data_IF_157661693255
#
_entry.id   IF_157661693255
#
_cell.length_a   1.000
_cell.length_b   1.000
_cell.length_c   1.000
_cell.angle_alpha   90.00
_cell.angle_beta   90.00
_cell.angle_gamma   90.00
#
_symmetry.space_group_name_H-M   'P 1'
#
loop_
_entity.id
_entity.type
_entity.pdbx_description
1 polymer ?
#
# COMPACT_ATOMS: atom_id res chain seq x y z
N UNK A 1 -17.00 -66.73 -41.71
CA UNK A 1 -16.86 -65.05 -42.10
C UNK A 1 -16.17 -64.36 -41.65
N UNK A 2 -14.61 -64.10 -42.23
CA UNK A 2 -13.76 -62.89 -41.25
C UNK A 2 -14.12 -61.80 -41.49
N UNK A 3 -14.32 -61.07 -40.16
CA UNK A 3 -14.45 -59.92 -40.20
C UNK A 3 -13.35 -58.71 -41.02
N UNK A 4 -13.19 -58.14 -42.23
CA UNK A 4 -12.35 -57.10 -42.86
C UNK A 4 -12.38 -56.23 -41.51
N UNK A 5 -11.28 -55.73 -41.15
CA UNK A 5 -10.57 -54.90 -40.38
C UNK A 5 -10.62 -53.85 -41.18
N UNK A 6 -11.56 -52.82 -41.08
CA UNK A 6 -11.81 -51.30 -42.06
C UNK A 6 -10.32 -50.58 -41.49
N UNK A 7 -9.57 -50.66 -42.07
CA UNK A 7 -8.15 -49.82 -41.99
C UNK A 7 -8.63 -48.75 -42.02
N UNK A 8 -8.20 -47.33 -41.05
CA UNK A 8 -8.58 -45.99 -41.62
C UNK A 8 -7.83 -45.69 -43.07
N UNK A 9 -9.01 -44.97 -43.08
CA UNK A 9 -8.15 -43.98 -44.69
C UNK A 9 -7.11 -42.98 -44.47
N UNK A 10 -6.38 -42.86 -45.15
CA UNK A 10 -5.09 -41.96 -45.19
C UNK A 10 -5.86 -40.43 -44.82
N UNK A 11 -6.74 -40.38 -45.22
CA UNK A 11 -8.03 -39.06 -45.24
C UNK A 11 -8.66 -38.91 -44.30
N UNK A 12 -9.21 -39.89 -43.29
CA UNK A 12 -9.57 -39.61 -41.99
C UNK A 12 -8.15 -39.30 -41.24
N UNK A 13 -7.28 -40.00 -41.10
CA UNK A 13 -6.28 -40.25 -40.37
C UNK A 13 -5.68 -38.35 -40.27
N UNK A 14 -5.72 -37.76 -41.62
CA UNK A 14 -5.13 -36.18 -42.28
C UNK A 14 -6.25 -34.90 -41.33
N UNK A 15 -7.52 -35.66 -41.89
CA UNK A 15 -8.55 -34.81 -41.24
C UNK A 15 -8.46 -34.89 -39.51
N UNK A 16 -8.05 -36.16 -39.01
CA UNK A 16 -8.22 -36.17 -37.66
C UNK A 16 -7.10 -35.58 -36.91
N UNK A 17 -5.66 -35.79 -37.62
CA UNK A 17 -4.74 -34.76 -37.15
C UNK A 17 -4.59 -33.31 -37.20
N UNK A 18 -5.43 -32.64 -38.42
CA UNK A 18 -5.72 -31.16 -38.37
C UNK A 18 -6.56 -30.82 -36.99
N UNK A 19 -7.79 -31.30 -37.30
CA UNK A 19 -8.43 -31.71 -36.16
C UNK A 19 -8.32 -31.42 -34.70
N UNK A 20 -7.19 -32.74 -34.17
CA UNK A 20 -6.55 -32.54 -33.18
C UNK A 20 -5.48 -30.96 -32.88
N UNK A 21 -4.85 -30.93 -33.69
CA UNK A 21 -4.10 -29.71 -34.11
C UNK A 21 -4.49 -28.64 -33.56
N UNK A 22 -5.69 -28.19 -34.08
CA UNK A 22 -6.38 -27.08 -33.75
C UNK A 22 -7.56 -26.89 -32.36
N UNK A 23 -7.52 -28.08 -32.14
CA UNK A 23 -8.05 -27.93 -30.43
C UNK A 23 -7.01 -28.23 -29.83
N UNK A 24 -5.77 -28.83 -30.00
CA UNK A 24 -4.59 -28.30 -29.12
C UNK A 24 -4.10 -27.09 -29.14
N UNK A 25 -4.31 -26.30 -30.34
CA UNK A 25 -3.36 -24.61 -30.12
C UNK A 25 -4.65 -24.06 -29.15
N UNK A 26 -6.15 -24.26 -29.64
CA UNK A 26 -7.27 -23.71 -28.83
C UNK A 26 -6.67 -24.02 -27.31
N UNK A 27 -6.65 -25.38 -27.04
CA UNK A 27 -6.21 -25.57 -25.43
C UNK A 27 -5.31 -24.80 -25.13
N UNK A 28 -4.18 -24.75 -25.59
CA UNK A 28 -2.52 -23.95 -25.73
C UNK A 28 -3.12 -22.54 -24.66
N UNK A 29 -4.06 -21.84 -25.95
CA UNK A 29 -4.41 -20.52 -25.68
C UNK A 29 -5.36 -19.81 -24.58
N UNK A 30 -6.06 -21.26 -24.20
CA UNK A 30 -6.51 -21.13 -23.20
C UNK A 30 -6.25 -21.10 -21.88
N UNK A 31 -5.38 -22.38 -21.88
CA UNK A 31 -4.37 -22.17 -20.46
C UNK A 31 -3.31 -21.15 -20.80
N UNK A 32 -2.95 -20.98 -21.40
CA UNK A 32 -1.57 -19.65 -21.65
C UNK A 32 -2.69 -18.34 -20.93
N UNK A 33 -3.83 -18.35 -21.58
CA UNK A 33 -5.10 -16.70 -20.63
C UNK A 33 -4.89 -17.20 -19.27
N UNK A 34 -5.43 -18.67 -19.00
CA UNK A 34 -5.51 -18.66 -17.30
C UNK A 34 -4.77 -18.54 -16.69
N UNK A 35 -3.90 -19.05 -17.36
CA UNK A 35 -2.33 -18.67 -16.12
C UNK A 35 -1.64 -17.53 -16.17
N UNK A 36 -2.41 -16.72 -17.04
CA UNK A 36 -1.69 -14.84 -17.31
C UNK A 36 -2.43 -14.76 -15.99
N UNK A 37 -4.06 -14.79 -16.57
CA UNK A 37 -4.90 -14.74 -15.10
C UNK A 37 -4.58 -14.75 -14.18
N UNK A 38 -4.56 -15.95 -13.71
CA UNK A 38 -3.92 -16.38 -12.25
C UNK A 38 -2.51 -15.82 -11.52
N UNK A 39 -1.80 -15.74 -12.59
CA UNK A 39 -0.56 -14.77 -11.87
C UNK A 39 -0.77 -13.11 -11.56
N UNK A 40 -1.74 -12.88 -12.58
CA UNK A 40 -2.03 -11.54 -12.12
C UNK A 40 -3.02 -11.39 -10.94
N UNK A 41 -4.33 -12.52 -10.72
CA UNK A 41 -4.80 -12.44 -9.52
C UNK A 41 -3.63 -12.23 -8.59
N UNK A 42 -3.00 -13.48 -8.08
CA UNK A 42 -2.11 -13.22 -7.06
C UNK A 42 -1.41 -12.84 -6.54
N UNK A 43 -0.93 -12.26 -7.61
CA UNK A 43 -0.14 -10.61 -7.34
C UNK A 43 -1.02 -9.85 -7.08
N UNK A 44 -1.97 -9.40 -7.72
CA UNK A 44 -3.36 -8.49 -7.02
C UNK A 44 -3.37 -8.66 -5.87
N UNK A 45 -3.57 -9.97 -4.89
CA UNK A 45 -4.00 -10.68 -3.69
C UNK A 45 -2.70 -9.98 -3.00
N UNK A 46 -1.38 -10.23 -3.31
CA UNK A 46 -0.73 -9.36 -2.19
C UNK A 46 -0.74 -8.05 -2.19
N UNK A 47 -0.35 -7.42 -3.00
CA UNK A 47 -0.44 -5.78 -2.91
C UNK A 47 -1.59 -5.53 -2.37
N UNK A 48 -2.77 -5.67 -2.41
CA UNK A 48 -4.09 -5.21 -1.35
C UNK A 48 -3.93 -5.98 -0.31
N UNK A 49 -3.45 -7.00 -0.02
CA UNK A 49 -3.05 -7.62 1.26
C UNK A 49 -1.98 -6.32 2.14
N UNK A 50 -1.00 -5.93 1.28
CA UNK A 50 -0.04 -5.02 1.79
C UNK A 50 -0.90 -3.41 1.73
N UNK A 51 -2.06 -3.39 0.80
CA UNK A 51 -2.06 -2.06 1.34
C UNK A 51 -2.80 -1.86 2.30
N UNK A 52 -4.20 -3.36 2.93
CA UNK A 52 -4.70 -3.17 3.97
C UNK A 52 -3.79 -3.10 5.17
N UNK A 53 -2.85 -3.60 5.27
CA UNK A 53 -1.73 -3.99 6.24
C UNK A 53 -1.43 -2.19 6.24
N UNK A 54 -0.82 -1.30 5.32
CA UNK A 54 0.38 -0.04 5.63
C UNK A 54 -1.42 0.73 6.38
N UNK A 55 -2.68 0.47 5.52
CA UNK A 55 -3.99 1.26 5.84
C UNK A 55 -3.99 1.07 7.52
N UNK A 56 -4.24 -0.16 7.54
CA UNK A 56 -4.23 -0.83 9.37
C UNK A 56 -3.45 -0.29 9.84
N UNK A 57 -1.78 -0.49 9.85
CA UNK A 57 -1.32 0.07 11.02
C UNK A 57 -0.98 2.07 10.63
N UNK A 58 -1.53 2.12 9.42
CA UNK A 58 -1.46 4.03 10.04
C UNK A 58 -2.34 4.38 10.43
N UNK A 59 -3.85 3.98 10.45
CA UNK A 59 -5.30 4.45 11.31
C UNK A 59 -5.21 3.81 12.34
N UNK A 60 -4.22 2.52 12.81
CA UNK A 60 -4.32 2.33 14.62
C UNK A 60 -3.34 3.16 15.23
N UNK A 61 -2.01 3.77 14.48
CA UNK A 61 -1.32 4.45 15.65
C UNK A 61 -1.67 5.78 15.22
N UNK A 62 -2.20 6.25 14.19
CA UNK A 62 -3.08 7.78 14.21
C UNK A 62 -3.81 8.12 15.63
N UNK A 63 -4.61 6.72 15.39
CA UNK A 63 -5.86 6.67 16.61
C UNK A 63 -5.59 6.44 17.71
N UNK A 64 -4.20 5.80 18.43
CA UNK A 64 -3.53 5.55 19.75
C UNK A 64 -2.89 6.90 19.53
N UNK A 65 -2.41 7.76 18.44
CA UNK A 65 -1.90 8.84 19.69
C UNK A 65 -2.47 9.82 19.88
N UNK A 66 -2.11 10.96 21.37
CA UNK A 66 -2.30 11.89 21.59
C UNK A 66 -2.09 12.99 21.09
N UNK A 67 -1.63 13.35 20.26
CA UNK A 67 -0.92 14.46 19.02
C UNK A 67 -0.29 14.22 18.08
N UNK A 68 -0.51 14.60 16.82
CA UNK A 68 0.02 13.83 15.21
C UNK A 68 0.42 15.31 14.69
N UNK A 69 1.54 15.32 13.97
CA UNK A 69 2.05 15.86 13.04
C UNK A 69 2.53 15.51 12.08
N UNK A 70 2.20 16.01 10.51
CA UNK A 70 2.16 15.49 9.90
C UNK A 70 2.89 16.27 8.68
N UNK A 71 4.38 15.98 8.65
CA UNK A 71 5.23 16.67 7.58
C UNK A 71 5.08 16.17 5.79
N UNK A 72 4.71 17.13 4.95
CA UNK A 72 4.77 16.77 3.51
C UNK A 72 5.87 17.17 2.66
N UNK A 73 6.61 16.70 1.92
CA UNK A 73 7.82 16.74 0.61
C UNK A 73 7.93 18.16 0.63
N UNK A 74 6.72 19.42 0.48
CA UNK A 74 7.06 20.70 0.84
C UNK A 74 7.11 20.89 1.93
N UNK A 75 8.54 20.88 2.22
CA UNK A 75 8.26 21.06 4.09
C UNK A 75 7.84 22.33 4.61
N UNK A 76 7.20 23.15 3.73
CA UNK A 76 6.68 24.23 4.47
C UNK A 76 5.31 24.06 5.41
N UNK A 77 4.43 23.02 4.77
CA UNK A 77 3.24 22.58 5.41
C UNK A 77 3.54 21.53 6.54
N UNK A 78 2.87 21.81 7.92
CA UNK A 78 2.88 20.78 9.00
C UNK A 78 1.44 20.83 9.15
N UNK A 79 0.99 19.81 9.38
CA UNK A 79 -0.58 19.51 10.17
C UNK A 79 -0.27 18.94 11.29
N UNK A 80 -0.51 20.07 11.92
CA UNK A 80 -1.08 19.42 13.99
C UNK A 80 -2.38 19.69 14.22
N UNK A 81 -2.82 18.39 15.17
CA UNK A 81 -3.93 18.56 16.00
C UNK A 81 -4.25 19.71 17.00
N UNK A 82 -3.52 20.43 16.85
CA UNK A 82 -3.58 21.92 17.95
C UNK A 82 -5.33 22.31 18.29
N UNK A 83 -6.28 22.36 19.19
CA UNK A 83 -7.25 22.23 18.93
C UNK A 83 -7.81 23.77 19.41
N UNK A 84 -6.57 24.57 19.46
CA UNK A 84 -6.73 25.75 19.90
C UNK A 84 -6.07 26.89 18.97
N UNK A 85 -5.59 26.40 17.70
CA UNK A 85 -5.47 27.29 17.04
C UNK A 85 -6.04 27.23 15.26
N UNK A 86 -6.19 28.46 14.82
CA UNK A 86 -6.95 28.73 14.07
C UNK A 86 -6.99 27.62 12.63
N UNK A 87 -7.67 27.01 12.61
CA UNK A 87 -7.43 26.26 10.96
C UNK A 87 -7.18 26.82 9.84
N UNK A 88 -6.52 27.41 9.40
CA UNK A 88 -5.94 28.45 8.32
C UNK A 88 -5.29 27.68 7.56
N UNK A 89 -5.23 26.72 7.16
CA UNK A 89 -4.69 25.75 6.28
C UNK A 89 -5.61 25.21 4.80
N UNK A 90 -5.09 25.78 3.24
CA UNK A 90 -6.15 25.38 2.45
C UNK A 90 -6.19 23.85 2.55
N UNK A 91 -6.68 23.42 1.10
CA UNK A 91 -6.50 21.72 0.81
C UNK A 91 -5.28 21.35 0.17
N UNK A 92 -4.42 21.06 1.12
CA UNK A 92 -3.42 20.23 0.94
C UNK A 92 -3.28 19.08 -0.23
N UNK A 93 -3.23 18.85 -1.21
CA UNK A 93 -2.78 17.75 -2.03
C UNK A 93 -1.16 17.54 -2.16
N UNK A 94 -0.81 16.60 -0.82
CA UNK A 94 0.70 16.96 -1.28
C UNK A 94 1.05 15.20 -0.67
N UNK A 95 2.57 14.95 -1.17
CA UNK A 95 2.88 13.40 -0.87
C UNK A 95 3.41 13.70 0.29
N UNK A 96 3.39 12.90 1.42
CA UNK A 96 3.15 12.39 2.63
C UNK A 96 5.04 12.04 2.63
N UNK A 97 5.82 13.16 3.94
CA UNK A 97 7.17 12.51 4.29
C UNK A 97 7.46 12.08 5.20
N UNK A 98 6.66 12.06 6.36
CA UNK A 98 6.70 12.03 7.82
C UNK A 98 5.38 12.27 8.28
N UNK A 99 5.24 11.22 9.25
CA UNK A 99 4.34 11.46 10.69
C UNK A 99 5.03 11.17 11.52
N UNK A 100 4.56 12.69 12.41
CA UNK A 100 5.31 12.46 14.21
C UNK A 100 4.35 12.19 15.33
N UNK A 101 3.90 10.71 16.23
CA UNK A 101 3.36 10.84 16.84
C UNK A 101 3.64 11.34 18.01
N UNK A 102 2.94 11.79 18.97
CA UNK A 102 2.91 12.21 20.31
C UNK A 102 2.50 11.21 21.04
N UNK A 103 3.64 10.23 22.20
CA UNK A 103 3.24 9.51 23.18
C UNK A 103 3.97 9.94 24.25
N UNK A 104 2.99 10.09 25.27
CA UNK A 104 2.89 10.65 26.73
C UNK A 104 3.45 9.47 27.35
N UNK A 105 5.31 9.17 27.70
CA UNK A 105 5.43 7.76 28.52
C UNK A 105 5.66 8.52 29.28
N UNK A 106 4.95 7.99 30.73
CA UNK A 106 5.38 8.62 32.09
C UNK A 106 7.06 8.15 32.80
N UNK A 107 7.99 8.96 32.59
CA UNK A 107 9.03 8.49 33.17
C UNK A 107 8.78 8.38 34.79
N UNK A 108 8.84 7.22 35.11
CA UNK A 108 8.61 7.17 36.68
C UNK A 108 10.21 7.77 37.00
N UNK A 109 10.43 8.63 37.51
CA UNK A 109 11.32 9.63 38.21
C UNK A 109 12.40 8.32 39.27
N UNK A 110 13.25 7.65 38.43
CA UNK A 110 13.69 6.45 38.78
C UNK A 110 14.85 6.97 40.37
N UNK A 111 15.15 8.60 40.52
CA UNK A 111 15.69 9.07 41.78
C UNK A 111 14.64 10.01 42.79
N UNK A 112 13.67 9.94 42.78
CA UNK A 112 13.22 10.86 44.03
C UNK A 112 13.00 12.19 43.16
N UNK A 113 12.84 13.04 42.08
CA UNK A 113 12.57 14.33 41.99
C UNK A 113 11.01 14.17 41.00
N UNK A 114 10.54 15.27 41.17
CA UNK A 114 9.26 15.27 40.31
C UNK A 114 9.64 15.04 38.83
N UNK A 115 8.67 13.71 38.21
CA UNK A 115 8.58 13.06 37.37
C UNK A 115 8.21 14.44 36.07
N UNK A 116 9.56 14.38 35.20
CA UNK A 116 8.70 15.81 34.26
C UNK A 116 7.70 14.61 33.05
N UNK A 117 6.75 15.21 32.30
CA UNK A 117 6.58 14.44 31.32
C UNK A 117 7.62 14.65 30.10
N UNK A 118 8.27 13.51 29.35
CA UNK A 118 8.74 14.05 28.52
C UNK A 118 8.03 13.62 27.31
N UNK A 119 7.58 14.78 25.88
CA UNK A 119 7.67 14.20 25.12
C UNK A 119 8.42 13.06 24.35
N UNK A 120 7.82 12.00 24.18
CA UNK A 120 8.30 10.78 23.28
C UNK A 120 7.52 11.11 21.77
N UNK A 121 8.36 11.73 20.83
CA UNK A 121 7.69 11.21 19.13
C UNK A 121 8.16 10.48 18.73
N UNK A 122 7.25 9.35 18.56
CA UNK A 122 7.36 8.12 17.50
C UNK A 122 6.90 8.32 16.53
N UNK A 123 7.96 8.13 15.46
CA UNK A 123 8.10 8.74 13.88
C UNK A 123 8.30 7.71 12.66
N UNK A 124 6.91 7.77 11.97
CA UNK A 124 6.38 6.99 10.82
C UNK A 124 7.38 7.69 9.25
N UNK A 125 8.38 7.31 9.20
CA UNK A 125 8.62 8.16 7.38
C UNK A 125 8.08 7.07 6.46
N UNK A 126 8.60 7.39 5.29
CA UNK A 126 8.17 7.90 4.41
C UNK A 126 9.67 7.93 3.57
N UNK A 127 10.52 7.07 3.13
CA UNK A 127 11.34 7.24 2.68
C UNK A 127 12.41 6.91 1.27
N UNK A 128 12.28 7.61 0.21
CA UNK A 128 12.98 6.86 -0.77
C UNK A 128 13.74 6.01 -0.93
N UNK A 129 13.64 4.81 -1.75
CA UNK A 129 14.38 3.86 -1.65
C UNK A 129 15.64 4.02 -3.16
N UNK A 130 16.60 4.17 -2.53
CA UNK A 130 17.76 4.28 -3.52
C UNK A 130 18.18 3.33 -4.22
N UNK A 131 17.95 3.06 -5.66
CA UNK A 131 17.71 1.73 -6.39
C UNK A 131 16.91 0.97 -5.99
N UNK A 132 15.55 0.93 -6.30
CA UNK A 132 14.81 -0.40 -6.00
C UNK A 132 14.92 -1.31 -7.25
N UNK A 133 14.48 -2.29 -6.95
CA UNK A 133 14.97 -3.52 -6.99
C UNK A 133 13.34 -3.71 -7.95
N UNK A 134 13.30 -4.72 -9.07
CA UNK A 134 11.76 -4.96 -9.56
C UNK A 134 11.01 -5.41 -8.67
N UNK A 135 10.93 -6.04 -7.35
CA UNK A 135 9.78 -5.97 -6.25
C UNK A 135 9.62 -5.03 -5.14
N UNK A 136 10.37 -4.04 -5.59
CA UNK A 136 10.15 -2.81 -4.88
C UNK A 136 9.49 -1.70 -5.57
N UNK A 137 9.11 -1.04 -4.24
CA UNK A 137 7.88 0.29 -5.04
C UNK A 137 9.48 1.81 -5.17
N UNK A 138 9.16 2.59 -5.03
CA UNK A 138 10.04 3.99 -4.90
C UNK A 138 9.84 4.33 -3.75
N UNK A 139 9.83 3.98 -2.66
CA UNK A 139 9.58 4.03 -1.21
C UNK A 139 9.10 2.77 -0.27
N UNK A 140 9.61 3.43 0.82
CA UNK A 140 9.59 2.27 2.24
C UNK A 140 8.91 3.27 3.25
N UNK A 141 8.01 2.41 3.94
CA UNK A 141 7.49 3.09 5.76
C UNK A 141 7.90 2.38 6.30
N UNK A 142 8.56 3.42 7.09
CA UNK A 142 9.59 2.77 8.63
C UNK A 142 8.70 3.40 9.89
N UNK A 143 8.93 2.45 10.46
CA UNK A 143 8.75 2.77 12.21
C UNK A 143 9.27 3.10 13.03
N UNK A 144 10.27 3.52 13.63
CA UNK A 144 12.15 3.29 14.28
C UNK A 144 12.40 2.69 13.95
N UNK A 145 13.15 1.45 13.95
CA UNK A 145 13.31 0.46 13.44
C UNK A 145 13.21 -0.49 12.59
N UNK A 146 11.58 -0.29 12.70
CA UNK A 146 11.11 -1.38 11.81
C UNK A 146 10.77 -1.27 9.94
N UNK A 147 10.35 -1.88 9.43
CA UNK A 147 9.91 -1.45 7.73
C UNK A 147 8.90 -2.16 8.27
N UNK A 148 7.82 -1.30 7.36
CA UNK A 148 6.42 -1.63 7.42
C UNK A 148 6.06 -2.29 6.25
N UNK A 149 6.32 -1.60 4.95
CA UNK A 149 6.21 -2.02 3.92
C UNK A 149 7.82 -0.88 2.93
N UNK A 150 7.73 -1.86 1.77
CA UNK A 150 8.60 -1.74 0.76
C UNK A 150 8.05 -1.19 -0.79
N UNK A 151 6.96 -1.45 -1.07
CA UNK A 151 5.96 -1.68 -2.05
C UNK A 151 5.43 -0.22 -2.34
N UNK A 152 5.48 0.56 -1.91
CA UNK A 152 5.43 2.26 -1.37
C UNK A 152 5.54 2.75 -2.69
N UNK A 153 4.69 3.27 -3.64
CA UNK A 153 5.06 4.17 -5.20
C UNK A 153 5.21 5.74 -4.35
N UNK A 154 3.56 6.07 -3.41
CA UNK A 154 3.41 7.59 -3.04
C UNK A 154 2.32 7.14 -2.03
N UNK A 155 2.93 7.96 -1.14
CA UNK A 155 0.97 8.27 0.08
C UNK A 155 1.08 10.00 -0.06
N UNK A 156 -0.12 9.96 -0.61
CA UNK A 156 -0.63 11.24 -0.67
C UNK A 156 -1.78 11.79 0.93
N UNK A 157 -1.43 12.81 1.13
CA UNK A 157 -2.20 13.55 2.22
C UNK A 157 -3.12 14.60 1.74
N UNK A 158 -4.11 14.42 2.13
CA UNK A 158 -5.14 15.44 1.91
C UNK A 158 -5.94 16.10 2.86
N UNK A 159 -6.02 17.21 3.12
CA UNK A 159 -6.90 17.88 4.40
C UNK A 159 -7.72 18.10 3.97
N UNK A 160 -8.93 18.67 4.22
CA UNK A 160 -10.38 19.11 3.93
C UNK A 160 -9.89 20.52 5.30
N UNK A 161 -10.61 21.71 4.00
CA UNK A 161 -10.33 23.16 4.77
C UNK A 161 -11.53 23.26 5.98
N UNK A 162 -11.26 23.65 7.12
CA UNK A 162 -11.64 23.88 8.18
C UNK A 162 -12.50 22.34 9.05
N UNK A 163 -11.37 21.26 8.69
CA UNK A 163 -11.96 20.01 9.22
C UNK A 163 -10.68 19.61 9.90
N UNK A 164 -11.36 18.72 11.00
CA UNK A 164 -9.70 17.63 11.61
C UNK A 164 -10.00 16.37 10.51
N UNK A 165 -10.67 16.29 9.32
CA UNK A 165 -10.53 14.84 8.61
C UNK A 165 -9.14 15.16 7.69
N UNK A 166 -8.51 14.26 7.80
CA UNK A 166 -7.05 13.57 7.08
C UNK A 166 -7.53 12.77 6.07
N UNK A 167 -7.66 12.51 4.67
CA UNK A 167 -7.54 11.36 4.04
C UNK A 167 -6.13 11.20 3.49
N UNK A 168 -5.25 9.99 3.64
CA UNK A 168 -4.30 9.62 3.04
C UNK A 168 -4.87 8.65 1.96
N UNK A 169 -3.96 8.75 0.76
CA UNK A 169 -4.17 8.18 -0.43
C UNK A 169 -2.82 7.26 -0.67
N UNK A 170 -2.76 5.91 -0.31
CA UNK A 170 -1.23 5.10 -0.78
C UNK A 170 -1.54 4.70 -2.02
N UNK A 171 -0.80 4.26 -2.81
CA UNK A 171 -0.56 3.32 -4.04
C UNK A 171 0.60 2.53 -3.99
N UNK A 172 0.38 1.40 -3.91
CA UNK A 172 0.98 0.24 -3.88
C UNK A 172 1.08 -0.45 -5.13
N UNK A 173 2.72 -0.55 -5.49
CA UNK A 173 2.97 -1.13 -7.03
C UNK A 173 3.85 -2.14 -7.07
N UNK A 174 4.02 -3.53 -7.14
CA UNK A 174 5.06 -4.20 -7.83
C UNK A 174 5.98 -3.60 -8.76
N UNK A 175 7.21 -3.08 -9.00
CA UNK A 175 8.14 -2.83 -10.35
C UNK A 175 8.08 -1.35 -10.73
N UNK A 176 9.57 -0.93 -10.80
CA UNK A 176 9.18 0.44 -11.80
C UNK A 176 9.67 0.10 -12.97
N UNK A 177 9.93 -0.99 -13.12
CA UNK A 177 10.08 -1.51 -14.74
C UNK A 177 9.27 -1.81 -15.51
N UNK A 178 8.56 -0.62 -16.48
CA UNK A 178 7.57 -1.57 -17.52
C UNK A 178 8.15 -2.36 -18.37
N UNK A 179 8.26 -3.40 -18.17
CA UNK A 179 8.44 -3.83 -19.23
C UNK A 179 7.05 -3.97 -20.15
N UNK A 180 7.19 -3.65 -21.83
CA UNK A 180 6.45 -3.62 -22.50
C UNK A 180 4.91 -4.32 -23.13
N UNK A 181 5.50 -5.04 -22.10
CA UNK A 181 3.70 -6.26 -21.84
C UNK A 181 2.61 -6.31 -21.10
N UNK A 182 3.40 -6.14 -19.75
CA UNK A 182 2.55 -5.90 -18.48
C UNK A 182 2.19 -4.78 -17.82
N UNK A 183 1.01 -4.48 -18.00
CA UNK A 183 0.52 -3.47 -17.34
C UNK A 183 1.02 -2.82 -15.59
N UNK A 184 1.80 -2.46 -15.10
CA UNK A 184 2.10 -1.86 -13.41
C UNK A 184 0.70 -2.42 -12.96
N UNK A 185 0.61 -3.46 -12.14
CA UNK A 185 -0.50 -4.03 -11.28
C UNK A 185 -0.38 -2.31 -10.09
N UNK A 186 -1.61 -1.61 -9.69
CA UNK A 186 -1.09 -0.69 -8.83
C UNK A 186 -2.30 -1.20 -8.19
N UNK A 187 -2.32 -1.29 -6.54
CA UNK A 187 -3.33 -0.78 -5.82
C UNK A 187 -3.26 0.76 -5.22
N UNK A 188 -4.55 1.13 -5.53
CA UNK A 188 -5.00 2.47 -4.62
C UNK A 188 -5.79 2.46 -3.49
N UNK A 189 -5.38 2.60 -2.58
CA UNK A 189 -6.20 2.34 -1.17
C UNK A 189 -5.87 4.13 -0.69
N UNK A 190 -7.42 4.50 -0.27
CA UNK A 190 -7.76 5.65 0.28
C UNK A 190 -8.65 5.30 1.20
N UNK A 191 -8.06 6.12 2.48
CA UNK A 191 -8.78 5.44 3.84
C UNK A 191 -8.88 7.51 4.39
N UNK A 192 -9.75 7.54 5.06
CA UNK A 192 -9.83 9.49 5.91
C UNK A 192 -9.95 9.16 7.56
N UNK A 193 -9.35 9.47 8.07
CA UNK A 193 -9.11 9.89 9.27
C UNK A 193 -9.12 11.42 10.15
N UNK A 194 -10.03 11.07 11.06
CA UNK A 194 -9.75 12.43 11.91
C UNK A 194 -8.27 12.73 12.65
N UNK A 195 -7.72 13.88 12.85
CA UNK A 195 -6.46 14.24 13.56
C UNK A 195 -7.06 14.57 14.60
N UNK A 196 -8.11 14.84 15.34
CA UNK A 196 -8.90 15.96 16.48
C UNK A 196 -9.24 14.66 17.19
N UNK A 197 -7.74 13.63 18.23
CA UNK A 197 -7.81 13.29 19.06
C UNK A 197 -7.65 13.14 20.52
N UNK A 198 -8.01 12.88 21.56
CA UNK A 198 -7.62 13.01 22.87
C UNK A 198 -7.37 14.46 23.48
N UNK A 199 -8.21 15.75 23.59
CA UNK A 199 -8.12 16.29 24.53
C UNK A 199 -7.68 15.48 26.07
N UNK A 200 -6.87 15.91 26.81
CA UNK A 200 -6.20 15.69 28.30
C UNK A 200 -7.66 16.28 28.72
N UNK A 201 -8.78 15.14 29.66
CA UNK A 201 -9.75 15.94 30.21
C UNK A 201 -8.95 16.27 31.57
N UNK A 202 -8.38 17.39 31.83
CA UNK A 202 -7.67 17.84 33.00
C UNK A 202 -9.04 17.42 33.86
N UNK A 203 -8.29 16.99 34.96
CA UNK A 203 -9.73 17.02 36.25
C UNK A 203 -9.59 18.25 37.09
#
# INVERSE_FOLDING_TARGET
>A
MKKRENGFTLLEVTVAFVLFAILLESLWGFFTNVYIEFIQFDKKVVLDNEANAVESFLRDYIRLSEGIKITTTDTTQVIESDPTGPYNIDIIDAPLKEIKLKNQVYDAAANGGAGGMVDDFKTINLEPIVSPTQEQGLYRLTYGTNTISVLIENIKVTRYKDSNLVKFSCIISKSKVPTSANERQRVKLAFTESIAYKEHITP
#
